data_IF_064955663102
#
_entry.id   IF_064955663102
#
_cell.length_a   1.000
_cell.length_b   1.000
_cell.length_c   1.000
_cell.angle_alpha   90.00
_cell.angle_beta   90.00
_cell.angle_gamma   90.00
#
_symmetry.space_group_name_H-M   'P 1'
#
loop_
_entity.id
_entity.type
_entity.pdbx_description
1 polymer ?
#
# COMPACT_ATOMS: atom_id res chain seq x y z
N UNK A 1 10.72 17.76 6.01
CA UNK A 1 9.77 17.00 5.49
C UNK A 1 9.52 16.13 4.99
N UNK A 2 8.41 15.30 5.24
CA UNK A 2 8.06 14.16 4.71
C UNK A 2 7.87 13.74 3.15
N UNK A 3 8.56 12.57 2.38
CA UNK A 3 7.51 12.89 1.20
C UNK A 3 7.52 11.59 0.99
N UNK A 4 6.23 11.39 0.52
CA UNK A 4 5.57 10.10 0.31
C UNK A 4 5.87 9.41 -0.90
N UNK A 5 6.12 7.87 -0.90
CA UNK A 5 6.75 7.20 -2.08
C UNK A 5 5.39 6.16 -2.17
N UNK A 6 5.22 5.82 -3.04
CA UNK A 6 4.06 4.59 -3.82
C UNK A 6 5.42 3.76 -3.60
N UNK A 7 4.86 2.55 -2.58
CA UNK A 7 5.19 1.53 -2.32
C UNK A 7 4.74 -0.03 -3.12
N UNK A 8 2.94 0.13 -3.49
CA UNK A 8 2.45 -0.57 -3.92
C UNK A 8 1.04 -0.66 -4.21
N UNK A 9 0.31 -0.78 -5.26
CA UNK A 9 -0.89 -0.61 -5.59
C UNK A 9 -1.77 -1.62 -5.32
N UNK A 10 -3.04 -1.15 -5.40
CA UNK A 10 -4.03 -2.42 -4.90
C UNK A 10 -5.19 -2.34 -6.15
N UNK A 11 -5.81 -3.45 -6.31
CA UNK A 11 -7.35 -2.97 -6.59
C UNK A 11 -8.29 -3.26 -5.40
N UNK A 12 -7.66 -4.01 -4.64
CA UNK A 12 -8.88 -4.53 -3.26
C UNK A 12 -8.15 -3.54 -1.97
N UNK A 13 -9.10 -2.79 -1.85
CA UNK A 13 -9.22 -2.40 -0.46
C UNK A 13 -8.81 -3.03 1.14
N UNK A 14 -8.84 -4.36 0.87
CA UNK A 14 -8.97 -5.36 2.13
C UNK A 14 -7.80 -5.37 2.13
N UNK A 15 -6.50 -5.99 0.57
CA UNK A 15 -5.71 -6.12 0.42
C UNK A 15 -4.57 -5.07 0.99
N UNK A 16 -4.95 -3.87 0.96
CA UNK A 16 -4.30 -2.75 0.90
C UNK A 16 -4.19 -2.35 2.32
N UNK A 17 -5.37 -2.46 2.82
CA UNK A 17 -5.53 -2.60 4.50
C UNK A 17 -4.58 -3.60 5.19
N UNK A 18 -4.71 -4.69 4.83
CA UNK A 18 -3.40 -5.71 5.19
C UNK A 18 -1.87 -5.49 4.96
N UNK A 19 -1.88 -4.90 3.99
CA UNK A 19 -0.24 -4.56 3.93
C UNK A 19 -0.18 -3.18 4.53
N UNK A 20 -0.84 -2.31 4.98
CA UNK A 20 -0.79 -1.27 5.79
C UNK A 20 -0.02 -1.69 7.34
N UNK A 21 -0.93 -2.37 7.41
CA UNK A 21 -0.88 -3.21 8.68
C UNK A 21 0.45 -3.73 9.00
N UNK A 22 0.94 -4.37 7.89
CA UNK A 22 2.01 -5.43 7.95
C UNK A 22 3.50 -4.20 8.37
N UNK A 23 2.87 -3.76 7.44
CA UNK A 23 4.16 -2.26 7.24
C UNK A 23 4.56 -1.49 8.52
N UNK A 24 3.09 -1.02 9.20
CA UNK A 24 2.91 -0.59 10.87
C UNK A 24 3.32 -1.11 11.89
N UNK A 25 3.20 -2.75 11.85
CA UNK A 25 3.66 -3.94 12.73
C UNK A 25 4.92 -3.86 13.21
N UNK A 26 5.85 -3.41 11.50
CA UNK A 26 7.22 -3.32 11.63
C UNK A 26 8.03 -1.77 12.03
N UNK A 27 7.21 -0.92 12.35
CA UNK A 27 7.62 0.31 12.68
C UNK A 27 7.58 1.42 11.31
N UNK A 28 6.42 1.04 10.52
CA UNK A 28 6.80 2.08 9.40
C UNK A 28 5.44 2.50 8.86
N UNK A 29 5.23 3.55 9.00
CA UNK A 29 4.05 4.67 8.93
C UNK A 29 3.63 4.31 7.34
N UNK A 30 2.66 4.45 7.16
CA UNK A 30 2.25 4.12 5.58
C UNK A 30 0.37 4.73 5.64
N UNK A 31 0.53 5.32 5.01
CA UNK A 31 -0.86 5.56 4.63
C UNK A 31 -1.63 5.20 2.87
N UNK A 32 -3.17 4.91 2.77
CA UNK A 32 -3.57 4.71 1.82
C UNK A 32 -3.93 5.65 0.82
N UNK A 33 -3.86 6.14 -0.26
CA UNK A 33 -4.64 7.35 -0.56
C UNK A 33 -5.25 6.40 -2.11
N UNK A 34 -6.18 6.72 -2.84
CA UNK A 34 -7.02 6.44 -3.83
C UNK A 34 -8.01 5.91 -3.25
N UNK A 35 -9.20 5.95 -3.26
CA UNK A 35 -10.66 5.67 -2.87
C UNK A 35 -11.17 4.58 -3.83
N UNK A 36 -11.47 3.99 -3.47
CA UNK A 36 -12.69 3.12 -4.10
C UNK A 36 -13.89 3.92 -4.34
N UNK A 37 -13.82 4.33 -5.35
CA UNK A 37 -15.17 5.17 -5.49
C UNK A 37 -16.29 4.33 -5.69
N UNK A 38 -17.12 5.39 -5.59
CA UNK A 38 -18.50 4.80 -5.63
C UNK A 38 -19.41 4.40 -6.63
N UNK A 39 -18.39 4.59 -7.68
CA UNK A 39 -18.62 4.16 -9.00
C UNK A 39 -18.22 3.13 -9.36
N UNK A 40 -19.26 1.96 -9.56
CA UNK A 40 -19.07 0.41 -9.64
C UNK A 40 -18.79 0.20 -10.66
N UNK A 41 -18.82 0.90 -11.94
CA UNK A 41 -18.41 -0.25 -12.67
C UNK A 41 -17.31 0.20 -13.53
N UNK A 42 -17.20 0.86 -14.18
CA UNK A 42 -16.16 1.46 -14.89
C UNK A 42 -14.52 1.21 -14.56
N UNK A 43 -14.24 1.40 -13.15
CA UNK A 43 -12.81 1.08 -12.58
C UNK A 43 -12.40 -0.01 -11.61
N UNK A 44 -13.10 -1.23 -12.35
CA UNK A 44 -13.27 -2.29 -11.45
C UNK A 44 -12.44 -2.80 -11.88
N UNK A 45 -11.60 -2.52 -12.86
CA UNK A 45 -10.14 -3.41 -13.39
C UNK A 45 -8.47 -2.68 -12.96
N UNK A 46 -9.00 -1.52 -12.61
CA UNK A 46 -7.69 -0.07 -12.42
C UNK A 46 -7.37 -0.40 -10.80
N UNK A 47 -5.95 -0.28 -11.26
CA UNK A 47 -5.40 -0.63 -9.46
C UNK A 47 -5.73 0.76 -8.61
N UNK A 48 -6.47 1.34 -8.66
CA UNK A 48 -6.72 3.16 -7.64
C UNK A 48 -6.05 3.03 -6.55
N UNK A 49 -5.74 1.66 -5.51
CA UNK A 49 -5.40 2.26 -4.28
C UNK A 49 -4.08 2.17 -4.25
N UNK A 50 -3.40 3.25 -3.57
CA UNK A 50 -1.90 3.16 -3.66
C UNK A 50 -1.70 3.10 -2.04
N UNK A 51 -0.59 2.27 -1.49
CA UNK A 51 0.08 2.31 -0.26
C UNK A 51 1.45 3.19 -0.50
N UNK A 52 1.22 4.56 0.43
CA UNK A 52 2.40 4.98 0.43
C UNK A 52 3.32 5.32 2.11
N UNK A 53 4.49 5.00 1.72
CA UNK A 53 5.08 5.31 3.11
C UNK A 53 6.13 6.74 2.58
N UNK A 54 6.76 7.05 4.10
CA UNK A 54 7.80 8.50 3.95
C UNK A 54 8.69 7.66 2.34
N UNK A 55 9.36 8.51 2.41
CA UNK A 55 10.60 8.36 1.43
C UNK A 55 11.67 7.29 1.99
N UNK A 56 12.11 8.03 3.06
CA UNK A 56 13.29 7.48 4.13
C UNK A 56 12.62 5.89 4.08
N UNK A 57 11.62 5.37 4.23
CA UNK A 57 11.24 3.77 4.73
C UNK A 57 10.93 3.34 3.25
N UNK A 58 11.02 3.68 2.31
CA UNK A 58 10.56 3.40 1.19
C UNK A 58 11.33 1.87 0.65
N UNK A 59 13.27 1.81 0.77
CA UNK A 59 13.45 0.55 0.88
C UNK A 59 13.14 -0.09 1.78
N UNK A 60 12.85 -0.04 3.55
CA UNK A 60 12.49 -0.85 4.11
C UNK A 60 10.93 -1.96 3.86
N UNK A 61 9.97 -0.58 3.29
CA UNK A 61 8.73 -0.95 2.82
C UNK A 61 8.32 -1.99 2.02
N UNK A 62 9.33 -1.91 1.13
CA UNK A 62 9.59 -2.70 -0.05
C UNK A 62 9.75 -4.38 0.11
N UNK A 63 11.45 -4.37 0.95
CA UNK A 63 11.45 -5.50 1.41
C UNK A 63 10.81 -6.24 2.62
N UNK A 64 9.81 -5.50 3.15
CA UNK A 64 8.95 -6.29 4.22
C UNK A 64 7.91 -6.85 3.10
N UNK A 65 7.33 -5.68 1.99
CA UNK A 65 6.26 -6.51 1.54
C UNK A 65 6.46 -7.58 0.57
N UNK A 66 7.93 -7.83 0.08
CA UNK A 66 8.47 -8.35 -0.57
C UNK A 66 8.17 -9.99 0.32
N UNK A 67 9.33 -9.87 1.20
CA UNK A 67 9.28 -10.78 2.31
C UNK A 67 7.30 -11.87 2.30
N UNK A 68 6.85 -10.66 2.62
CA UNK A 68 5.42 -10.99 3.26
C UNK A 68 5.02 -11.69 1.73
N UNK A 69 4.80 -11.56 0.39
CA UNK A 69 5.09 -12.23 -0.93
C UNK A 69 5.22 -12.88 -0.98
N UNK A 70 6.52 -13.54 -0.57
CA UNK A 70 7.29 -15.06 -0.51
C UNK A 70 7.02 -15.74 0.57
N UNK A 71 6.29 -15.66 1.71
CA UNK A 71 6.09 -16.23 2.59
C UNK A 71 5.24 -17.15 2.73
N UNK A 72 4.45 -17.61 1.40
CA UNK A 72 3.36 -18.52 1.53
C UNK A 72 3.72 -19.39 1.55
#
# INVERSE_FOLDING_TARGET
>A
MNELKTVARFADPMIASISKGLLESNGIRAEIFGEFSSYPAFNAVQQDIELKVNAEDYDSALSILAASDKAE
#
